data_IF_047568795963
#
_entry.id   IF_047568795963
#
_cell.length_a   1.000
_cell.length_b   1.000
_cell.length_c   1.000
_cell.angle_alpha   90.00
_cell.angle_beta   90.00
_cell.angle_gamma   90.00
#
_symmetry.space_group_name_H-M   'P 1'
#
loop_
_entity.id
_entity.type
_entity.pdbx_description
1 polymer ?
#
# COMPACT_ATOMS: atom_id res chain seq x y z
N UNK A 1 -2.10 44.09 -52.68
CA UNK A 1 -2.37 43.13 -51.65
C UNK A 1 -2.29 42.04 -51.69
N UNK A 2 -1.07 41.40 -51.50
CA UNK A 2 -1.36 39.81 -51.36
C UNK A 2 -1.75 39.18 -49.38
N UNK A 3 -3.12 38.69 -49.78
CA UNK A 3 -3.09 37.73 -49.01
C UNK A 3 -2.82 36.62 -48.43
N UNK A 4 -1.48 36.57 -47.55
CA UNK A 4 -0.88 35.25 -47.14
C UNK A 4 -2.11 34.59 -46.24
N UNK A 5 -2.11 33.27 -47.17
CA UNK A 5 -2.96 31.89 -46.15
C UNK A 5 -2.34 31.67 -45.23
N UNK A 6 -2.52 31.68 -44.02
CA UNK A 6 -1.69 30.92 -42.60
C UNK A 6 -1.96 29.64 -42.52
N UNK A 7 -1.86 28.96 -42.75
CA UNK A 7 -1.61 27.38 -42.64
C UNK A 7 -2.35 27.07 -41.16
N UNK A 8 -3.15 26.93 -40.71
CA UNK A 8 -3.41 26.19 -39.54
C UNK A 8 -2.83 24.55 -39.54
N UNK A 9 -1.67 24.33 -38.80
CA UNK A 9 -1.43 22.72 -38.89
C UNK A 9 -2.24 22.10 -37.56
N UNK A 10 -2.69 20.87 -38.49
CA UNK A 10 -3.75 20.07 -37.47
C UNK A 10 -3.40 19.60 -36.50
N UNK A 11 -4.38 20.13 -35.66
CA UNK A 11 -4.19 19.79 -34.31
C UNK A 11 -3.95 17.98 -33.96
N UNK A 12 -2.60 17.24 -33.43
CA UNK A 12 -2.49 16.65 -33.67
C UNK A 12 -3.27 15.44 -32.61
N UNK A 13 -3.99 14.63 -32.60
CA UNK A 13 -5.17 14.16 -32.09
C UNK A 13 -4.45 13.50 -30.82
N UNK A 14 -5.03 13.60 -29.71
CA UNK A 14 -4.26 13.10 -28.13
C UNK A 14 -4.11 11.61 -29.02
N UNK A 15 -3.10 10.86 -28.50
CA UNK A 15 -2.72 9.44 -28.42
C UNK A 15 -3.77 8.57 -27.49
N UNK A 16 -4.41 8.11 -27.64
CA UNK A 16 -5.11 7.16 -27.69
C UNK A 16 -4.60 6.09 -26.30
N UNK A 17 -5.06 6.76 -25.09
CA UNK A 17 -4.35 5.97 -24.36
C UNK A 17 -5.11 3.90 -24.44
N UNK A 18 -4.13 3.64 -24.59
CA UNK A 18 -4.14 2.07 -24.97
C UNK A 18 -5.00 0.79 -24.07
N UNK A 19 -5.76 0.43 -24.51
CA UNK A 19 -7.19 -0.62 -23.58
C UNK A 19 -6.14 -1.36 -23.22
N UNK A 20 -6.13 -1.38 -21.93
CA UNK A 20 -5.47 -2.70 -21.45
C UNK A 20 -5.49 -2.61 -20.20
N UNK A 21 -4.90 -3.99 -19.21
CA UNK A 21 -4.36 -3.84 -17.66
C UNK A 21 -3.44 -2.40 -17.67
N UNK A 22 -4.21 -1.35 -16.27
CA UNK A 22 -2.51 -0.72 -15.62
C UNK A 22 -1.75 -1.59 -14.93
N UNK A 23 -0.20 -1.02 -15.15
CA UNK A 23 0.26 -1.79 -14.35
C UNK A 23 0.27 -2.17 -12.83
N UNK A 24 -0.77 -1.48 -11.84
CA UNK A 24 -1.10 -1.49 -10.83
C UNK A 24 -2.14 -2.99 -10.95
N UNK A 25 -2.65 -3.17 -11.56
CA UNK A 25 -3.53 -4.27 -12.16
C UNK A 25 -2.96 -5.87 -12.44
N UNK A 26 -1.58 -5.29 -13.17
CA UNK A 26 -0.88 -6.42 -13.72
C UNK A 26 -0.17 -7.06 -12.11
N UNK A 27 0.52 -6.10 -11.22
CA UNK A 27 1.28 -6.32 -9.90
C UNK A 27 0.17 -6.99 -9.39
N UNK A 28 -1.47 -6.79 -9.08
CA UNK A 28 -2.10 -7.43 -7.98
C UNK A 28 -2.82 -8.85 -8.85
N UNK A 29 -3.01 -9.04 -10.13
CA UNK A 29 -2.64 -10.21 -10.73
C UNK A 29 -1.47 -11.07 -10.20
N UNK A 30 -0.75 -10.72 -10.71
CA UNK A 30 0.85 -11.01 -10.30
C UNK A 30 0.95 -11.70 -9.17
N UNK A 31 0.53 -11.21 -7.93
CA UNK A 31 0.72 -11.21 -7.05
C UNK A 31 -0.76 -12.54 -6.22
N UNK A 32 -1.71 -12.15 -6.85
CA UNK A 32 -2.91 -13.16 -6.99
C UNK A 32 -2.33 -14.44 -7.33
N UNK A 33 -1.61 -14.86 -8.01
CA UNK A 33 -0.98 -16.05 -9.02
C UNK A 33 -0.38 -16.24 -8.31
N UNK A 34 0.67 -15.17 -7.60
CA UNK A 34 2.20 -15.73 -6.39
C UNK A 34 0.98 -16.55 -5.23
N UNK A 35 0.10 -15.94 -4.86
CA UNK A 35 -0.79 -16.64 -3.37
C UNK A 35 -1.29 -18.08 -4.35
N UNK A 36 -1.77 -18.38 -5.00
CA UNK A 36 -1.72 -19.48 -5.29
C UNK A 36 -0.43 -20.73 -5.40
N UNK A 37 -0.03 -20.18 -6.32
CA UNK A 37 1.48 -20.67 -6.32
C UNK A 37 2.21 -21.24 -5.04
N UNK A 38 2.06 -20.24 -3.83
CA UNK A 38 2.56 -20.22 -2.60
C UNK A 38 1.55 -21.08 -1.92
N UNK A 39 0.61 -21.44 -2.17
CA UNK A 39 -0.33 -22.17 -1.07
C UNK A 39 0.12 -23.44 -1.53
N UNK A 40 0.45 -23.76 -2.71
CA UNK A 40 1.26 -25.24 -2.90
C UNK A 40 2.46 -25.20 -2.66
N UNK A 41 3.41 -24.95 -2.07
CA UNK A 41 4.31 -24.69 -1.77
C UNK A 41 4.41 -25.17 -0.10
N UNK A 42 3.89 -24.53 0.47
CA UNK A 42 3.63 -23.76 1.92
C UNK A 42 2.75 -25.20 2.57
N UNK A 43 2.97 -25.48 4.23
CA UNK A 43 2.05 -26.38 4.24
C UNK A 43 0.89 -25.87 4.98
N UNK A 44 0.20 -25.98 4.45
CA UNK A 44 -1.20 -25.48 4.63
C UNK A 44 -2.52 -26.82 4.72
N UNK A 45 -3.49 -26.35 5.11
CA UNK A 45 -4.80 -27.14 5.51
C UNK A 45 -5.28 -27.44 4.12
N UNK A 46 -5.80 -28.88 2.99
CA UNK A 46 -6.65 -28.77 1.84
C UNK A 46 -7.64 -27.39 1.68
N UNK A 47 -8.48 -27.01 2.94
CA UNK A 47 -9.40 -26.05 2.64
C UNK A 47 -8.97 -25.12 3.11
N UNK A 48 -7.96 -24.36 3.66
CA UNK A 48 -7.13 -23.20 3.09
C UNK A 48 -6.73 -23.07 1.70
N UNK A 49 -6.00 -24.35 1.25
CA UNK A 49 -5.52 -23.62 -0.22
C UNK A 49 -6.54 -24.10 -1.14
N UNK A 50 -7.63 -24.74 -1.37
CA UNK A 50 -8.74 -24.18 -1.63
C UNK A 50 -9.62 -23.07 -1.58
N UNK A 51 -9.66 -21.97 -0.34
CA UNK A 51 -10.29 -20.95 -0.11
C UNK A 51 -9.13 -19.86 -0.82
N UNK A 52 -7.92 -20.20 -0.36
CA UNK A 52 -6.92 -19.25 -1.34
C UNK A 52 -6.84 -19.25 -3.16
N UNK A 53 -7.27 -20.35 -3.18
CA UNK A 53 -7.34 -20.68 -4.94
C UNK A 53 -9.36 -19.92 -5.15
N UNK A 54 -10.13 -19.86 -4.72
CA UNK A 54 -11.13 -19.30 -4.89
C UNK A 54 -11.18 -17.90 -4.82
N UNK A 55 -10.72 -17.35 -3.31
CA UNK A 55 -10.82 -15.89 -3.50
C UNK A 55 -9.60 -15.07 -4.08
N UNK A 56 -8.55 -15.99 -4.79
CA UNK A 56 -7.79 -15.17 -5.89
C UNK A 56 -8.29 -15.61 -7.19
N UNK A 57 -8.64 -16.61 -7.31
CA UNK A 57 -9.82 -16.28 -8.84
C UNK A 57 -10.82 -15.43 -9.04
N UNK A 58 -11.57 -15.40 -7.63
CA UNK A 58 -12.53 -14.73 -7.74
C UNK A 58 -12.37 -12.98 -7.79
N UNK A 59 -11.39 -12.73 -7.29
CA UNK A 59 -10.37 -11.57 -6.87
C UNK A 59 -10.03 -10.82 -8.43
N UNK A 60 -9.30 -11.97 -8.94
CA UNK A 60 -8.92 -11.81 -10.71
C UNK A 60 -9.68 -11.29 -11.51
N UNK A 61 -10.92 -12.18 -11.24
CA UNK A 61 -12.11 -12.27 -12.41
C UNK A 61 -12.84 -10.79 -12.16
N UNK A 62 -12.98 -10.04 -10.71
CA UNK A 62 -13.35 -8.82 -10.63
C UNK A 62 -12.73 -7.46 -10.97
N UNK A 63 -11.13 -7.76 -10.82
CA UNK A 63 -10.07 -6.72 -11.31
C UNK A 63 -10.36 -6.93 -13.04
N UNK A 64 -10.33 -8.36 -14.25
CA UNK A 64 -10.60 -8.41 -14.94
C UNK A 64 -11.70 -7.93 -15.67
N UNK A 65 -12.66 -8.31 -14.87
CA UNK A 65 -14.07 -7.63 -15.58
C UNK A 65 -14.17 -5.91 -15.06
N UNK A 66 -13.53 -5.34 -14.42
CA UNK A 66 -14.17 -4.11 -13.88
C UNK A 66 -12.95 -3.56 -15.23
N UNK A 67 -11.74 -3.95 -15.22
CA UNK A 67 -11.07 -3.30 -16.39
C UNK A 67 -11.60 -3.10 -17.42
N UNK A 68 -12.15 -4.54 -18.42
CA UNK A 68 -12.94 -4.82 -19.58
C UNK A 68 -13.94 -3.86 -19.77
N UNK A 69 -15.27 -4.07 -18.66
CA UNK A 69 -16.08 -2.85 -18.33
C UNK A 69 -15.53 -1.60 -18.68
N UNK A 70 -14.50 -0.97 -18.06
CA UNK A 70 -14.37 0.54 -18.16
C UNK A 70 -13.56 0.64 -19.81
N UNK A 71 -13.37 -0.58 -20.39
CA UNK A 71 -12.93 -0.10 -21.91
C UNK A 71 -14.30 -0.44 -22.96
N UNK A 72 -14.74 -1.07 -22.80
CA UNK A 72 -16.13 -1.15 -23.49
C UNK A 72 -17.12 0.07 -22.97
N UNK A 73 -17.35 0.96 -22.19
CA UNK A 73 -18.13 1.94 -21.31
C UNK A 73 -17.45 3.27 -22.21
N UNK A 74 -15.90 3.33 -22.33
CA UNK A 74 -15.17 4.21 -23.40
C UNK A 74 -16.05 4.22 -24.73
N UNK A 75 -15.65 3.05 -25.11
CA UNK A 75 -15.82 2.68 -26.57
C UNK A 75 -17.55 3.25 -27.04
N UNK A 76 -18.21 2.79 -26.17
CA UNK A 76 -19.40 2.80 -26.50
C UNK A 76 -20.36 4.83 -26.37
N UNK A 77 -19.20 5.27 -25.20
CA UNK A 77 -19.59 6.71 -24.92
C UNK A 77 -19.18 7.90 -26.26
N UNK A 78 -17.98 6.71 -27.25
CA UNK A 78 -17.48 7.68 -28.44
C UNK A 78 -18.38 7.64 -29.28
N UNK A 79 -19.34 6.47 -29.84
CA UNK A 79 -20.25 5.93 -30.41
C UNK A 79 -21.96 6.93 -30.49
N UNK A 80 -22.37 7.33 -29.31
CA UNK A 80 -23.70 7.19 -28.83
C UNK A 80 -23.88 8.63 -27.60
N UNK A 81 -24.32 9.66 -27.76
CA UNK A 81 -24.77 10.29 -27.20
C UNK A 81 -26.00 10.01 -26.12
N UNK A 82 -25.47 9.29 -25.75
CA UNK A 82 -26.51 8.15 -24.24
C UNK A 82 -26.70 8.99 -23.36
N UNK A 83 -27.59 8.73 -22.72
CA UNK A 83 -28.24 9.74 -21.34
C UNK A 83 -27.67 9.43 -20.20
N UNK A 84 -27.96 10.01 -19.15
CA UNK A 84 -27.25 10.29 -17.71
C UNK A 84 -27.13 8.98 -17.02
N UNK A 85 -27.88 7.98 -17.27
CA UNK A 85 -27.68 6.31 -16.76
C UNK A 85 -26.43 6.00 -16.87
N UNK A 86 -26.16 5.89 -18.39
CA UNK A 86 -24.93 5.42 -18.67
C UNK A 86 -23.29 6.11 -18.12
N UNK A 87 -23.35 7.49 -17.93
CA UNK A 87 -22.51 8.51 -17.18
C UNK A 87 -22.11 7.99 -16.10
N UNK A 88 -23.50 7.79 -15.24
CA UNK A 88 -23.33 7.00 -13.64
C UNK A 88 -22.34 5.75 -13.24
N UNK A 89 -23.22 4.65 -13.83
CA UNK A 89 -22.38 3.84 -14.27
C UNK A 89 -21.35 3.51 -14.68
N UNK A 90 -20.51 4.08 -15.62
CA UNK A 90 -19.19 4.60 -16.33
C UNK A 90 -18.52 4.79 -14.40
N UNK A 91 -19.26 6.14 -14.18
CA UNK A 91 -18.68 6.80 -13.09
C UNK A 91 -18.17 5.93 -11.81
N UNK A 92 -19.43 5.00 -11.68
CA UNK A 92 -19.34 3.87 -10.48
C UNK A 92 -18.19 2.66 -10.82
N UNK A 93 -18.04 2.29 -12.14
CA UNK A 93 -16.85 1.48 -12.37
C UNK A 93 -15.76 1.71 -12.26
N UNK A 94 -15.69 3.39 -12.78
CA UNK A 94 -14.05 3.43 -12.24
C UNK A 94 -13.78 4.28 -11.33
N UNK A 95 -14.65 4.57 -10.32
CA UNK A 95 -14.49 4.85 -8.82
C UNK A 95 -14.19 2.97 -7.93
N UNK A 96 -15.09 2.15 -8.40
CA UNK A 96 -14.68 0.88 -8.01
C UNK A 96 -12.91 0.12 -8.58
N UNK A 97 -12.69 0.54 -9.78
CA UNK A 97 -11.26 0.28 -10.36
C UNK A 97 -10.57 0.91 -9.54
N UNK A 98 -10.67 2.38 -9.48
CA UNK A 98 -9.81 3.25 -8.84
C UNK A 98 -9.63 2.78 -7.00
N UNK A 99 -10.32 2.50 -6.41
CA UNK A 99 -10.59 2.10 -4.78
C UNK A 99 -10.27 0.10 -4.60
N UNK A 100 -10.28 -0.74 -5.81
CA UNK A 100 -10.29 -2.06 -5.28
C UNK A 100 -8.82 -2.49 -4.77
N UNK A 101 -7.31 -1.26 -5.25
CA UNK A 101 -6.37 -2.26 -4.87
C UNK A 101 -6.45 -2.00 -3.47
N UNK A 102 -7.33 -1.58 -2.32
CA UNK A 102 -7.47 -0.98 -0.85
C UNK A 102 -7.77 -2.35 -0.64
N UNK A 103 -8.32 -3.12 -1.18
CA UNK A 103 -9.34 -4.59 -0.27
C UNK A 103 -8.33 -5.28 -0.55
N UNK A 104 -7.64 -5.53 -2.17
CA UNK A 104 -6.73 -6.28 -2.48
C UNK A 104 -5.58 -6.85 -0.94
N UNK A 105 -5.30 -5.49 -0.92
CA UNK A 105 -4.13 -5.38 0.20
C UNK A 105 -4.38 -6.02 1.42
N UNK A 106 -5.46 -6.01 1.96
CA UNK A 106 -5.83 -6.75 3.23
C UNK A 106 -5.89 -8.11 2.62
N UNK A 107 -6.65 -8.72 1.12
CA UNK A 107 -6.46 -9.90 0.93
C UNK A 107 -5.24 -11.17 1.09
N UNK A 108 -4.23 -9.48 0.32
CA UNK A 108 -2.74 -10.26 0.03
C UNK A 108 -2.12 -10.16 1.72
N UNK A 109 -2.33 -9.40 2.24
CA UNK A 109 -1.55 -9.33 3.84
C UNK A 109 -2.09 -10.85 4.43
N UNK A 110 -3.41 -11.18 4.36
CA UNK A 110 -3.92 -12.14 5.16
C UNK A 110 -3.60 -13.28 4.39
N UNK A 111 -2.98 -13.64 3.29
CA UNK A 111 -3.14 -14.83 2.67
C UNK A 111 -1.28 -15.19 3.09
N UNK A 112 -0.24 -14.13 2.86
CA UNK A 112 0.77 -14.15 3.21
C UNK A 112 0.95 -14.46 4.63
N UNK A 113 0.34 -14.27 5.48
CA UNK A 113 0.23 -14.42 7.25
C UNK A 113 0.29 -15.91 7.58
N UNK A 114 -0.04 -16.83 6.33
CA UNK A 114 -0.86 -18.14 6.38
C UNK A 114 0.44 -18.47 5.95
N UNK A 115 1.31 -18.42 5.17
CA UNK A 115 2.54 -19.04 4.81
C UNK A 115 3.42 -19.03 5.60
N UNK A 116 3.59 -17.74 6.76
CA UNK A 116 4.74 -17.91 7.50
C UNK A 116 4.89 -19.36 9.00
N UNK A 117 5.55 -19.87 9.05
CA UNK A 117 5.90 -20.78 10.54
C UNK A 117 6.74 -20.20 11.53
N UNK A 118 5.98 -20.36 12.78
CA UNK A 118 6.79 -19.54 13.73
C UNK A 118 7.61 -20.75 13.89
N UNK A 119 8.04 -21.80 14.03
CA UNK A 119 8.82 -22.78 14.43
C UNK A 119 10.14 -22.94 13.51
N UNK A 120 10.22 -22.39 12.27
CA UNK A 120 10.93 -21.51 11.66
C UNK A 120 11.93 -20.41 11.94
N UNK A 121 11.47 -19.39 12.82
CA UNK A 121 11.94 -17.73 13.12
C UNK A 121 13.56 -17.80 14.36
N UNK A 122 13.62 -19.03 15.08
CA UNK A 122 14.11 -19.05 16.06
C UNK A 122 15.88 -18.67 16.35
N UNK A 123 16.54 -18.43 15.13
CA UNK A 123 17.28 -18.95 14.61
C UNK A 123 17.92 -16.86 13.86
N UNK A 124 16.95 -16.37 13.24
CA UNK A 124 17.07 -15.60 12.90
C UNK A 124 16.16 -14.15 14.23
N UNK A 125 15.32 -14.96 14.83
CA UNK A 125 15.02 -13.79 15.59
C UNK A 125 16.00 -14.02 16.90
N UNK A 126 17.21 -14.29 16.89
CA UNK A 126 18.55 -14.21 18.06
C UNK A 126 19.42 -13.43 17.06
N UNK A 127 19.44 -13.44 15.90
CA UNK A 127 20.31 -12.64 14.88
C UNK A 127 19.51 -11.37 14.95
N UNK A 128 18.43 -10.75 14.90
CA UNK A 128 17.94 -9.68 14.89
C UNK A 128 18.04 -8.57 16.20
N UNK A 129 17.48 -9.65 17.56
CA UNK A 129 17.30 -8.90 18.33
C UNK A 129 19.31 -9.14 18.87
N UNK A 130 20.28 -9.66 18.26
CA UNK A 130 22.03 -8.97 18.46
C UNK A 130 21.83 -7.99 17.52
N UNK A 131 21.26 -7.48 16.32
CA UNK A 131 21.63 -6.25 15.23
C UNK A 131 20.61 -5.18 16.43
N UNK A 132 19.60 -5.72 17.06
CA UNK A 132 18.89 -4.36 17.53
C UNK A 132 19.82 -4.22 19.14
N UNK A 133 20.07 -4.86 19.52
CA UNK A 133 20.81 -4.42 20.65
C UNK A 133 22.32 -3.83 20.37
N UNK A 134 23.06 -4.24 19.16
CA UNK A 134 24.21 -3.26 19.08
C UNK A 134 23.57 -1.98 18.24
N UNK A 135 22.65 -1.32 17.68
CA UNK A 135 22.33 -0.70 17.00
C UNK A 135 20.97 0.45 18.12
N UNK A 136 20.78 0.03 18.83
CA UNK A 136 19.67 0.43 19.70
C UNK A 136 19.80 0.50 21.03
N UNK A 137 20.93 -0.60 21.51
CA UNK A 137 20.82 -0.68 23.32
C UNK A 137 19.87 -2.01 23.43
N UNK A 138 19.76 -2.10 24.68
CA UNK A 138 18.63 -2.83 25.27
C UNK A 138 17.64 -2.49 25.25
N UNK A 139 16.39 -3.31 24.29
CA UNK A 139 15.45 -2.70 24.39
C UNK A 139 14.89 -2.60 25.65
N UNK A 140 15.18 -2.64 26.90
CA UNK A 140 14.57 -1.86 27.81
C UNK A 140 15.08 -0.73 27.67
N UNK A 141 15.78 0.00 27.18
CA UNK A 141 16.21 1.48 27.49
C UNK A 141 15.10 2.22 25.93
N UNK A 142 14.83 1.48 25.08
CA UNK A 142 13.78 2.00 24.01
C UNK A 142 12.36 2.50 24.74
N UNK A 143 11.87 1.75 25.56
CA UNK A 143 11.01 1.13 26.63
C UNK A 143 11.04 2.05 27.67
N UNK A 144 12.13 2.36 28.00
CA UNK A 144 12.26 3.35 29.25
C UNK A 144 12.20 4.84 28.67
N UNK A 145 11.93 5.07 27.29
CA UNK A 145 11.84 6.49 26.86
C UNK A 145 10.16 6.41 26.71
N UNK A 146 9.46 5.54 26.57
CA UNK A 146 8.33 5.46 26.49
C UNK A 146 7.64 5.66 27.94
N UNK A 147 8.49 5.24 28.88
CA UNK A 147 7.92 5.24 30.55
C UNK A 147 8.29 6.34 31.27
N UNK A 148 9.46 7.26 30.46
CA UNK A 148 9.68 8.44 31.26
C UNK A 148 8.67 9.44 30.97
N UNK A 149 8.40 9.50 29.74
CA UNK A 149 6.55 10.35 29.21
C UNK A 149 5.83 9.45 28.85
N UNK A 150 4.68 9.64 29.78
CA UNK A 150 3.12 9.07 29.28
C UNK A 150 2.38 9.92 28.49
N UNK A 151 3.26 10.92 27.68
CA UNK A 151 2.61 11.50 26.53
C UNK A 151 3.29 10.93 25.31
N UNK A 152 4.49 10.40 25.62
CA UNK A 152 4.92 10.00 24.27
C UNK A 152 4.72 8.51 24.22
N UNK A 153 4.31 7.84 24.96
CA UNK A 153 4.33 6.81 24.72
C UNK A 153 2.57 6.71 24.24
N UNK A 154 1.48 7.30 24.85
CA UNK A 154 0.40 7.64 24.20
C UNK A 154 0.32 8.20 22.88
N UNK A 155 0.98 8.91 22.25
CA UNK A 155 1.56 9.78 21.21
C UNK A 155 1.74 8.40 20.12
N UNK A 156 3.15 7.11 20.24
CA UNK A 156 3.11 6.75 19.87
C UNK A 156 1.96 5.26 19.44
N UNK A 157 1.45 5.01 20.67
CA UNK A 157 0.43 4.19 20.50
C UNK A 157 -0.70 4.55 19.26
N UNK A 158 -1.24 6.27 19.32
CA UNK A 158 -1.97 6.95 18.16
C UNK A 158 -1.31 6.63 17.17
N UNK A 159 -0.42 7.39 16.92
CA UNK A 159 0.57 7.26 15.67
C UNK A 159 1.05 5.68 15.01
N UNK A 160 0.94 4.54 15.85
CA UNK A 160 0.87 3.53 15.18
C UNK A 160 -0.75 2.51 14.76
N UNK A 161 -1.49 3.46 15.38
CA UNK A 161 -3.05 3.57 14.99
C UNK A 161 -3.09 3.92 13.81
N UNK A 162 -2.46 4.96 13.03
CA UNK A 162 -2.42 5.31 11.99
C UNK A 162 -1.82 4.54 11.06
N UNK A 163 -1.19 3.68 11.06
CA UNK A 163 -0.69 2.98 9.89
C UNK A 163 -2.15 2.29 9.12
N UNK A 164 -3.29 1.93 9.63
CA UNK A 164 -4.37 1.17 9.34
C UNK A 164 -4.94 2.13 8.45
N UNK A 165 -5.23 3.76 8.41
CA UNK A 165 -6.03 4.12 7.76
C UNK A 165 -5.30 4.99 6.40
N UNK A 166 -4.10 5.25 6.83
CA UNK A 166 -2.92 5.43 5.91
C UNK A 166 -2.75 5.52 4.57
N UNK A 167 -3.61 4.19 3.82
CA UNK A 167 -3.87 3.51 2.93
C UNK A 167 -4.95 4.42 2.18
N UNK A 168 -6.11 4.08 2.45
CA UNK A 168 -7.11 4.85 1.92
C UNK A 168 -7.54 6.15 2.29
N UNK A 169 -6.46 6.91 3.09
CA UNK A 169 -6.65 8.53 3.36
C UNK A 169 -5.56 8.73 2.25
N UNK A 170 -4.42 8.30 2.32
CA UNK A 170 -3.32 8.93 0.91
C UNK A 170 -3.75 8.56 -0.35
N UNK A 171 -4.52 7.46 -0.38
CA UNK A 171 -5.43 7.84 -1.66
C UNK A 171 -6.40 8.30 -2.01
N UNK A 172 -6.94 9.00 -1.09
CA UNK A 172 -8.22 10.13 -1.23
C UNK A 172 -7.52 11.26 -1.04
N UNK A 173 -6.69 11.59 -0.80
CA UNK A 173 -5.92 12.89 -1.21
C UNK A 173 -5.56 12.12 -2.79
N UNK A 174 -5.03 12.13 -3.29
CA UNK A 174 -4.60 11.98 -4.48
C UNK A 174 -6.23 12.26 -5.06
N UNK A 175 -6.86 11.28 -5.00
CA UNK A 175 -8.21 11.04 -5.65
C UNK A 175 -8.81 12.08 -5.93
N UNK A 176 -9.20 13.03 -4.62
CA UNK A 176 -10.07 14.11 -4.46
C UNK A 176 -9.66 15.05 -5.18
N UNK A 177 -8.10 15.32 -5.07
CA UNK A 177 -7.44 16.81 -5.60
C UNK A 177 -6.77 16.13 -6.94
N UNK A 178 -6.55 15.61 -7.63
CA UNK A 178 -6.89 15.34 -9.55
C UNK A 178 -7.88 15.07 -9.40
N UNK A 179 -9.25 15.13 -8.99
CA UNK A 179 -10.75 15.71 -9.21
C UNK A 179 -11.20 16.57 -9.56
N UNK A 180 -10.70 17.61 -8.33
CA UNK A 180 -10.75 19.12 -8.18
C UNK A 180 -10.01 20.17 -9.34
N UNK A 181 -9.08 19.16 -9.90
CA UNK A 181 -8.06 19.95 -10.49
C UNK A 181 -8.63 19.83 -11.83
N UNK A 182 -9.26 18.81 -12.21
CA UNK A 182 -10.06 18.59 -13.52
C UNK A 182 -11.09 19.38 -13.87
N UNK A 183 -11.74 19.73 -12.79
CA UNK A 183 -13.19 20.33 -12.59
C UNK A 183 -13.05 21.39 -12.81
N UNK A 184 -11.65 22.50 -12.51
CA UNK A 184 -11.76 23.72 -13.17
C UNK A 184 -11.37 23.94 -14.32
N UNK A 185 -12.00 25.30 -15.04
CA UNK A 185 -12.40 25.76 -16.48
C UNK A 185 -10.85 26.04 -16.37
N UNK A 186 -9.88 26.83 -16.34
CA UNK A 186 -8.66 27.23 -16.40
C UNK A 186 -7.58 25.90 -16.16
N UNK A 187 -7.75 24.71 -15.70
CA UNK A 187 -6.76 24.18 -15.70
C UNK A 187 -7.18 22.73 -16.61
N UNK A 188 -7.35 23.19 -17.88
CA UNK A 188 -7.28 21.94 -18.93
C UNK A 188 -6.20 20.74 -18.81
N UNK A 189 -6.75 20.00 -17.50
CA UNK A 189 -5.95 18.39 -17.36
C UNK A 189 -6.71 17.47 -18.61
N UNK A 190 -5.65 16.86 -19.66
CA UNK A 190 -5.68 16.32 -20.30
C UNK A 190 -7.21 14.96 -19.88
N UNK A 191 -7.59 14.61 -20.81
CA UNK A 191 -8.51 13.34 -20.49
C UNK A 191 -7.79 12.44 -20.05
N UNK A 192 -8.07 11.61 -19.30
CA UNK A 192 -6.92 9.81 -18.70
C UNK A 192 -6.36 10.67 -17.63
N UNK A 193 -5.64 12.06 -17.51
CA UNK A 193 -4.43 12.17 -16.72
C UNK A 193 -4.48 11.42 -15.31
N UNK A 194 -5.89 11.93 -14.50
CA UNK A 194 -6.12 11.47 -13.31
C UNK A 194 -5.84 9.99 -13.17
N UNK A 195 -6.43 9.35 -14.00
CA UNK A 195 -6.40 8.03 -13.91
C UNK A 195 -4.58 7.54 -14.45
N UNK A 196 -3.68 8.01 -14.96
CA UNK A 196 -1.99 7.75 -14.77
C UNK A 196 -1.80 8.00 -13.23
N UNK A 197 -2.53 9.07 -12.64
CA UNK A 197 -2.00 9.47 -11.12
C UNK A 197 -2.17 8.59 -10.28
N UNK A 198 -3.60 7.83 -10.47
CA UNK A 198 -3.73 7.04 -9.74
C UNK A 198 -3.22 5.82 -9.55
N UNK A 199 -2.98 5.01 -11.32
CA UNK A 199 -2.33 4.33 -11.00
C UNK A 199 -0.91 4.16 -10.89
N UNK A 200 -0.09 5.11 -11.12
CA UNK A 200 1.48 5.28 -10.37
C UNK A 200 1.03 5.46 -8.81
N UNK A 201 0.62 5.96 -8.09
CA UNK A 201 0.31 5.69 -6.98
C UNK A 201 -0.33 4.30 -6.50
N UNK A 202 -0.84 3.77 -6.75
CA UNK A 202 -0.52 1.96 -6.37
C UNK A 202 0.11 1.25 -7.10
N UNK A 203 0.57 1.93 -8.22
CA UNK A 203 1.50 1.03 -8.71
C UNK A 203 2.98 1.42 -7.71
N UNK A 204 3.31 2.72 -6.39
CA UNK A 204 4.34 2.73 -5.56
C UNK A 204 4.28 1.67 -4.65
N UNK A 205 2.70 1.88 -4.27
CA UNK A 205 2.26 1.54 -2.84
C UNK A 205 1.85 -0.35 -3.28
N UNK A 206 1.53 -0.82 -4.17
CA UNK A 206 1.74 -1.90 -4.15
C UNK A 206 2.89 -2.99 -4.54
N UNK A 207 3.58 -2.39 -5.13
CA UNK A 207 4.57 -2.85 -5.70
C UNK A 207 5.52 -2.81 -3.78
N UNK A 208 5.49 -2.12 -3.43
CA UNK A 208 6.40 -2.08 -1.83
C UNK A 208 5.35 -2.69 -0.94
N UNK A 209 4.40 -3.18 -0.55
CA UNK A 209 4.10 -3.89 -0.18
C UNK A 209 3.68 -5.79 -0.55
N UNK A 210 3.76 -5.64 -1.94
CA UNK A 210 3.62 -7.02 -2.17
C UNK A 210 5.12 -7.21 -1.75
N UNK A 211 5.75 -7.05 -2.20
CA UNK A 211 7.50 -7.26 -2.09
C UNK A 211 7.12 -7.57 -0.60
N UNK A 212 6.80 -6.59 0.50
CA UNK A 212 7.45 -7.11 1.69
C UNK A 212 6.39 -8.62 1.81
N UNK A 213 4.89 -8.45 1.32
CA UNK A 213 4.26 -10.26 1.72
C UNK A 213 5.08 -10.84 0.89
N UNK A 214 5.42 -11.01 -0.12
CA UNK A 214 6.15 -11.92 -0.79
C UNK A 214 7.38 -12.65 0.25
N UNK A 215 8.03 -11.73 0.57
CA UNK A 215 9.05 -11.91 1.72
C UNK A 215 8.85 -12.75 2.70
N UNK A 216 7.70 -12.57 3.11
CA UNK A 216 7.60 -12.55 4.75
C UNK A 216 7.69 -14.32 4.81
N UNK A 217 7.10 -14.98 4.35
CA UNK A 217 7.82 -16.78 4.12
C UNK A 217 9.15 -17.00 4.37
N UNK A 218 9.96 -16.39 3.53
CA UNK A 218 11.51 -16.46 3.37
C UNK A 218 12.03 -16.13 4.51
N UNK A 219 11.77 -15.23 5.56
CA UNK A 219 11.72 -14.47 6.83
C UNK A 219 10.75 -14.88 7.60
N UNK A 220 10.84 -16.29 8.25
CA UNK A 220 9.68 -15.82 9.23
C UNK A 220 10.04 -15.21 10.70
N UNK A 221 10.70 -14.15 10.83
CA UNK A 221 11.08 -13.79 11.72
C UNK A 221 9.44 -13.50 12.65
N UNK A 222 9.72 -13.42 13.98
CA UNK A 222 8.93 -13.30 15.02
C UNK A 222 9.13 -11.85 15.72
N UNK A 223 7.63 -10.85 16.04
CA UNK A 223 7.93 -9.34 16.43
C UNK A 223 8.55 -9.76 17.75
N UNK A 224 9.03 -8.55 18.07
CA UNK A 224 10.27 -8.68 19.41
C UNK A 224 8.96 -8.48 20.70
N UNK A 225 7.97 -7.83 20.83
CA UNK A 225 7.06 -7.93 21.36
C UNK A 225 6.75 -9.42 21.92
N UNK A 226 6.63 -10.61 21.49
CA UNK A 226 6.15 -11.68 21.42
C UNK A 226 7.56 -12.34 22.19
N UNK A 227 8.99 -12.18 22.12
CA UNK A 227 9.79 -12.58 22.57
C UNK A 227 10.08 -12.04 24.19
N UNK A 228 9.88 -10.41 24.04
CA UNK A 228 10.43 -9.68 25.30
C UNK A 228 9.01 -10.04 26.43
N UNK A 229 9.66 -11.25 27.43
CA UNK A 229 8.73 -11.71 28.33
C UNK A 229 8.56 -10.58 29.73
N UNK A 230 9.19 -9.53 29.84
CA UNK A 230 9.60 -8.49 30.54
C UNK A 230 9.30 -7.27 30.30
N UNK A 231 8.80 -7.11 29.50
CA UNK A 231 8.07 -5.87 28.48
C UNK A 231 7.29 -5.50 29.45
N UNK A 232 7.95 -4.46 30.34
CA UNK A 232 6.70 -3.27 31.27
C UNK A 232 6.35 -2.18 30.15
N UNK A 233 5.07 -2.19 29.80
CA UNK A 233 4.45 -1.21 29.66
C UNK A 233 3.72 -0.31 30.70
N UNK A 234 4.43 0.96 31.08
CA UNK A 234 3.28 1.30 31.80
C UNK A 234 2.19 2.09 31.87
N UNK A 235 1.35 2.37 30.49
CA UNK A 235 0.20 2.68 30.71
C UNK A 235 -0.66 1.45 30.07
N UNK A 236 -0.40 0.12 30.49
CA UNK A 236 -0.93 -1.00 29.69
C UNK A 236 -2.68 -0.86 29.70
N UNK A 237 -3.20 0.06 30.53
CA UNK A 237 -4.87 0.42 30.38
C UNK A 237 -5.03 1.81 29.90
N UNK A 238 -4.41 2.14 28.70
CA UNK A 238 -4.46 3.71 27.73
C UNK A 238 -5.18 2.80 26.68
N UNK A 239 -6.34 3.27 26.09
CA UNK A 239 -7.30 2.85 25.21
C UNK A 239 -7.05 2.20 23.81
N UNK A 240 -6.01 3.54 23.55
CA UNK A 240 -4.95 3.23 22.28
C UNK A 240 -4.60 2.16 22.15
N UNK A 241 -3.43 1.58 23.60
CA UNK A 241 -3.07 0.29 23.43
C UNK A 241 -3.51 -0.85 23.40
N UNK A 242 -4.51 -1.10 24.13
CA UNK A 242 -5.67 -1.95 24.28
C UNK A 242 -6.19 -2.17 22.82
N UNK A 243 -6.82 -1.13 22.20
CA UNK A 243 -7.14 -1.28 20.74
C UNK A 243 -6.02 -1.45 19.61
N UNK A 244 -5.00 -1.46 19.85
CA UNK A 244 -3.78 -1.92 18.67
C UNK A 244 -3.71 -3.31 19.64
N UNK A 245 -3.40 -3.68 20.55
CA UNK A 245 -3.02 -5.18 21.51
C UNK A 245 -4.74 -5.94 20.49
N UNK A 246 -5.35 -5.69 20.88
CA UNK A 246 -6.63 -6.19 20.03
C UNK A 246 -6.59 -6.27 18.49
N UNK A 247 -6.24 -5.42 17.75
CA UNK A 247 -6.09 -5.31 16.32
C UNK A 247 -5.29 -6.50 16.04
N UNK A 248 -4.10 -6.54 16.84
CA UNK A 248 -2.77 -7.15 16.34
C UNK A 248 -3.07 -8.70 16.44
N UNK A 249 -4.26 -8.76 17.94
CA UNK A 249 -4.16 -10.16 18.21
C UNK A 249 -5.27 -10.89 17.51
N UNK A 250 -6.51 -10.03 16.63
CA UNK A 250 -7.04 -10.47 15.39
C UNK A 250 -6.28 -10.51 13.70
N UNK A 251 -5.70 -9.49 13.50
CA UNK A 251 -4.94 -9.22 11.70
C UNK A 251 -3.53 -9.90 11.93
N UNK A 252 -2.88 -9.25 13.21
CA UNK A 252 -1.62 -9.61 12.94
C UNK A 252 -0.84 -11.36 12.70
N UNK A 253 0.33 -11.41 11.93
CA UNK A 253 0.45 -12.74 11.93
C UNK A 253 1.76 -13.29 13.08
N UNK A 254 1.61 -14.30 13.12
CA UNK A 254 2.53 -14.46 14.45
C UNK A 254 3.98 -14.28 13.65
N UNK A 255 4.05 -14.34 12.80
CA UNK A 255 5.53 -14.48 12.33
C UNK A 255 5.36 -14.22 10.82
N UNK A 256 6.78 -13.34 10.29
CA UNK A 256 6.69 -12.64 9.03
C UNK A 256 6.73 -11.26 9.26
N UNK A 257 7.30 -10.83 10.29
CA UNK A 257 7.30 -9.04 10.12
C UNK A 257 8.38 -8.70 9.48
N UNK A 258 9.60 -9.16 8.83
CA UNK A 258 10.67 -8.98 8.10
C UNK A 258 10.55 -8.95 6.17
N UNK A 259 10.40 -7.90 6.07
CA UNK A 259 10.62 -6.72 5.95
C UNK A 259 9.39 -5.86 6.83
N UNK A 260 9.33 -4.50 7.32
CA UNK A 260 8.50 -4.03 7.77
C UNK A 260 7.14 -3.66 6.96
N UNK A 261 6.46 -4.32 6.57
CA UNK A 261 4.90 -3.77 5.85
C UNK A 261 4.45 -2.42 6.01
N UNK A 262 4.44 -2.33 7.41
CA UNK A 262 3.71 -1.30 7.86
C UNK A 262 4.64 0.65 7.10
N UNK A 263 5.99 0.09 8.12
CA UNK A 263 6.90 0.81 7.25
C UNK A 263 7.27 1.20 5.45
N UNK A 264 7.07 0.21 5.41
CA UNK A 264 6.68 -0.02 3.68
C UNK A 264 5.77 0.58 3.33
N UNK A 265 4.61 0.47 3.32
CA UNK A 265 3.34 1.14 2.93
C UNK A 265 3.57 2.64 3.34
N UNK A 266 3.45 3.06 4.16
CA UNK A 266 3.53 4.52 4.86
C UNK A 266 4.42 4.86 4.10
N UNK A 267 5.53 4.41 3.71
CA UNK A 267 6.93 5.74 3.57
C UNK A 267 6.68 5.76 1.87
N UNK A 268 5.76 4.60 1.01
CA UNK A 268 5.62 4.64 -0.41
C UNK A 268 4.27 5.22 -0.32
N UNK A 269 3.47 5.29 0.16
CA UNK A 269 1.95 6.68 0.39
C UNK A 269 2.73 7.32 0.54
N UNK A 270 3.69 8.31 1.60
CA UNK A 270 4.06 9.66 2.11
C UNK A 270 5.09 10.24 0.53
N UNK A 271 5.58 9.19 0.29
CA UNK A 271 6.72 9.69 -0.99
C UNK A 271 5.77 10.18 -2.34
N UNK A 272 4.73 9.54 -2.54
CA UNK A 272 3.75 9.71 -3.89
C UNK A 272 2.56 10.20 -3.27
N UNK A 273 2.19 10.60 -2.44
CA UNK A 273 1.63 11.90 -1.93
C UNK A 273 2.88 13.70 -2.33
N UNK A 274 3.82 13.53 -1.58
CA UNK A 274 4.61 14.22 -1.55
C UNK A 274 4.83 15.05 -3.11
N UNK A 275 5.37 13.87 -3.83
CA UNK A 275 5.48 13.62 -5.08
C UNK A 275 5.13 15.17 -5.43
N UNK A 276 3.42 15.21 -5.89
CA UNK A 276 1.90 15.66 -6.27
C UNK A 276 1.50 16.50 -5.40
N UNK A 277 1.58 16.64 -4.17
CA UNK A 277 0.81 17.22 -3.35
C UNK A 277 1.43 17.93 -1.89
N UNK A 278 2.89 18.70 -2.33
CA UNK A 278 3.48 18.91 -1.28
C UNK A 278 3.04 19.10 0.21
N UNK A 279 2.11 19.85 0.23
CA UNK A 279 1.29 20.35 2.03
C UNK A 279 0.91 18.92 2.27
N UNK A 280 -0.07 17.87 1.70
CA UNK A 280 -0.14 16.58 2.68
C UNK A 280 0.61 15.65 2.34
N UNK A 281 2.05 16.12 1.27
CA UNK A 281 3.15 15.30 1.38
C UNK A 281 4.09 15.38 2.93
N UNK A 282 4.16 16.54 3.55
CA UNK A 282 4.39 16.70 4.42
C UNK A 282 3.98 16.33 5.92
N UNK A 283 2.48 16.72 5.65
CA UNK A 283 1.45 15.80 6.73
C UNK A 283 1.78 13.88 6.88
N UNK A 284 1.92 13.50 5.54
CA UNK A 284 2.06 12.50 5.26
C UNK A 284 3.65 11.87 5.58
N UNK A 285 4.57 11.94 5.49
CA UNK A 285 5.96 11.87 5.57
C UNK A 285 5.97 11.95 7.20
N UNK A 286 5.48 13.47 8.06
CA UNK A 286 5.84 13.41 9.34
C UNK A 286 4.94 12.10 10.36
N UNK A 287 3.35 11.77 9.57
CA UNK A 287 3.05 10.40 9.96
C UNK A 287 3.71 9.16 9.71
N UNK A 288 4.12 9.16 8.73
CA UNK A 288 5.03 7.87 8.29
C UNK A 288 6.32 7.64 8.83
N UNK A 289 7.17 8.83 9.54
CA UNK A 289 8.19 9.02 10.42
C UNK A 289 8.00 8.58 11.85
N UNK A 290 6.82 9.32 12.03
CA UNK A 290 5.55 8.91 13.67
C UNK A 290 5.57 7.47 13.86
N UNK A 291 5.03 7.20 12.76
CA UNK A 291 4.53 5.38 12.72
C UNK A 291 5.57 4.27 12.53
N UNK A 292 6.49 4.47 11.64
CA UNK A 292 8.22 4.03 11.87
C UNK A 292 8.85 3.91 12.96
N UNK A 293 9.05 5.30 13.82
CA UNK A 293 9.58 5.04 15.16
C UNK A 293 8.16 4.37 16.28
N UNK A 294 7.04 4.83 16.12
CA UNK A 294 6.55 3.94 16.65
C UNK A 294 6.52 2.02 16.90
N UNK A 295 6.57 2.08 15.11
CA UNK A 295 6.65 0.64 15.14
C UNK A 295 8.14 -0.12 15.93
N UNK A 296 8.87 0.57 16.19
CA UNK A 296 10.53 0.27 16.93
C UNK A 296 10.39 0.65 18.31
N UNK A 297 9.76 1.44 18.78
CA UNK A 297 9.73 2.03 20.18
C UNK A 297 8.81 1.44 20.88
N UNK A 298 7.76 1.04 20.50
CA UNK A 298 6.84 -0.28 20.94
C UNK A 298 6.94 -1.66 20.44
N UNK A 299 7.94 -1.78 20.13
CA UNK A 299 8.69 -3.65 19.88
C UNK A 299 7.77 -3.89 19.10
N UNK A 300 6.78 -3.42 17.77
CA UNK A 300 6.23 -4.09 16.68
C UNK A 300 7.25 -5.07 15.67
N UNK A 301 8.12 -4.23 15.38
CA UNK A 301 9.10 -4.73 14.61
C UNK A 301 11.17 -3.97 15.60
N UNK A 302 11.81 -4.77 14.59
CA UNK A 302 13.15 -4.29 15.08
C UNK A 302 13.31 -3.33 13.96
N UNK A 303 14.28 -2.48 14.60
CA UNK A 303 15.32 -1.46 13.74
C UNK A 303 15.27 -1.50 12.05
N UNK A 304 16.04 -2.99 11.84
CA UNK A 304 16.64 -3.48 10.70
C UNK A 304 15.11 -3.91 9.81
N UNK A 305 13.49 -4.43 10.07
CA UNK A 305 12.94 -4.52 9.50
C UNK A 305 12.42 -3.12 9.15
N UNK A 306 12.01 -1.83 9.75
CA UNK A 306 11.58 -0.97 9.39
C UNK A 306 12.57 -0.02 8.45
N UNK A 307 14.14 -0.18 8.44
CA UNK A 307 14.90 0.04 7.73
C UNK A 307 14.83 -0.52 6.05
N UNK A 308 14.55 -2.02 6.22
CA UNK A 308 13.85 -2.86 5.07
C UNK A 308 12.96 -2.51 4.50
N UNK A 309 12.13 -1.95 5.17
CA UNK A 309 10.95 -1.47 4.83
C UNK A 309 10.53 -0.41 4.21
N UNK A 310 11.60 0.66 4.32
CA UNK A 310 11.68 1.97 4.00
C UNK A 310 12.62 1.76 3.23
N UNK A 311 13.37 0.96 2.69
CA UNK A 311 14.18 0.72 1.41
C UNK A 311 13.85 0.37 0.19
N UNK A 312 13.07 -0.92 0.99
CA UNK A 312 11.82 -1.10 -0.31
C UNK A 312 10.92 -0.14 -0.90
N UNK A 313 10.14 0.78 0.24
CA UNK A 313 9.44 1.78 -0.42
C UNK A 313 9.96 2.90 -1.10
N UNK A 314 11.39 2.98 -1.14
CA UNK A 314 12.00 4.12 -1.84
C UNK A 314 12.22 3.69 -3.11
N UNK A 315 12.83 2.27 -3.33
CA UNK A 315 12.93 1.67 -4.69
C UNK A 315 11.46 1.39 -5.38
N UNK A 316 10.69 0.89 -4.48
CA UNK A 316 9.44 0.44 -5.30
C UNK A 316 8.84 2.36 -5.96
N UNK A 317 9.02 3.37 -5.32
CA UNK A 317 8.62 4.57 -5.77
C UNK A 317 9.43 4.66 -6.89
N UNK A 318 10.65 4.50 -6.75
CA UNK A 318 11.37 4.51 -8.24
C UNK A 318 11.25 4.11 -9.20
N UNK A 319 10.79 2.93 -8.86
CA UNK A 319 10.56 1.56 -10.06
C UNK A 319 8.77 2.31 -10.76
N UNK A 320 7.75 2.55 -9.82
CA UNK A 320 6.81 2.97 -10.59
C UNK A 320 6.94 4.28 -11.30
N UNK A 321 7.49 5.27 -10.86
CA UNK A 321 7.95 6.64 -11.55
C UNK A 321 8.98 6.21 -13.04
N UNK A 322 9.49 5.22 -12.98
CA UNK A 322 10.24 4.77 -14.26
C UNK A 322 9.31 4.13 -15.27
N UNK A 323 8.44 3.36 -14.74
CA UNK A 323 7.26 2.71 -15.59
C UNK A 323 6.68 3.78 -15.83
N UNK A 324 6.25 4.61 -15.59
CA UNK A 324 5.29 6.14 -15.99
C UNK A 324 5.81 7.31 -16.62
N UNK A 325 6.92 7.49 -16.52
CA UNK A 325 7.82 8.31 -17.29
C UNK A 325 7.98 7.77 -18.36
N UNK A 326 8.03 6.78 -18.93
CA UNK A 326 8.18 6.43 -20.41
C UNK A 326 6.44 6.44 -20.85
N UNK A 327 5.50 6.64 -20.45
CA UNK A 327 4.17 7.16 -21.26
C UNK A 327 4.18 8.16 -21.58
N UNK A 328 4.54 9.46 -21.65
CA UNK A 328 4.74 10.88 -21.84
C UNK A 328 5.05 11.33 -22.72
#
# INVERSE_FOLDING_TARGET
MSATSEKVAPLTRPARAKAGLRPSEKLVLGFLAYGVAASMVYSLAGSQRLAIGILNALAALIVVLISRSFEAAGESAHRRSEGLRSSRLAATLTALRDWLPCFVILLAYRESSLFCSRAASGALDALFERWDRALVGNGLEMSALAAVSPWLGRYLEFAYLLCYPMVPLGFAVVYFSSRRTAAEPAARVPPGQAGLEFDRFWTGVLLALFTCYALYPLFPLTTPRLLAKDFYHPDSQFVLRRLNLWLLGQYASSAGVFPSGHVAGVTAIALSVRERRHRWGVIFTAAAESIAAATVIERYHYLADALAGALIAFGAFRISNRIHSGKN
#
